data_IF_975778115996
#
_entry.id   IF_975778115996
#
_cell.length_a   1.000
_cell.length_b   1.000
_cell.length_c   1.000
_cell.angle_alpha   90.00
_cell.angle_beta   90.00
_cell.angle_gamma   90.00
#
_symmetry.space_group_name_H-M   'P 1'
#
loop_
_entity.id
_entity.type
_entity.pdbx_description
1 polymer ?
#
# COMPACT_ATOMS: atom_id res chain seq x y z
N UNK A 1 -5.83 6.51 60.73
CA UNK A 1 -5.10 5.30 60.19
C UNK A 1 -4.59 6.45 58.91
N UNK A 2 -3.45 7.27 58.72
CA UNK A 2 -2.33 7.34 58.09
C UNK A 2 -1.63 6.25 57.12
N UNK A 3 -1.67 6.17 55.63
CA UNK A 3 -0.74 5.77 54.63
C UNK A 3 0.09 6.13 55.01
N UNK A 4 1.33 5.32 55.37
CA UNK A 4 2.98 5.58 55.10
C UNK A 4 2.93 5.71 54.25
N UNK A 5 3.34 6.95 53.17
CA UNK A 5 4.42 7.39 52.06
C UNK A 5 5.39 7.27 52.20
N UNK A 6 6.39 6.28 51.62
CA UNK A 6 7.89 6.15 51.70
C UNK A 6 8.86 7.06 51.66
N UNK A 7 8.99 8.14 52.19
CA UNK A 7 10.33 9.28 51.58
C UNK A 7 10.87 8.54 50.69
N UNK A 8 11.64 7.16 50.66
CA UNK A 8 12.58 7.16 50.35
C UNK A 8 12.69 6.34 48.62
N UNK A 9 11.14 6.37 47.78
CA UNK A 9 10.68 5.90 46.51
C UNK A 9 10.33 7.32 46.04
N UNK A 10 10.59 8.52 46.32
CA UNK A 10 10.42 9.71 45.69
C UNK A 10 11.70 10.27 45.12
N UNK A 11 12.53 9.99 45.81
CA UNK A 11 13.88 10.74 45.57
C UNK A 11 14.68 9.73 44.24
N UNK A 12 14.22 8.84 44.22
CA UNK A 12 14.70 8.10 42.86
C UNK A 12 13.81 8.42 41.45
N UNK A 13 12.62 8.48 41.83
CA UNK A 13 11.51 8.82 40.39
C UNK A 13 11.19 10.12 40.32
N UNK A 14 12.08 11.04 39.37
CA UNK A 14 11.24 11.91 39.59
C UNK A 14 10.06 12.38 38.73
N UNK A 15 8.70 13.21 40.17
CA UNK A 15 7.44 13.87 39.17
C UNK A 15 7.53 13.10 37.77
N UNK A 16 6.83 13.09 36.99
CA UNK A 16 6.77 12.67 35.59
C UNK A 16 6.41 14.47 35.22
N UNK A 17 7.38 15.00 34.34
CA UNK A 17 7.19 15.55 34.11
C UNK A 17 6.01 16.70 33.10
N UNK A 18 5.35 17.54 33.84
CA UNK A 18 4.28 18.06 34.20
C UNK A 18 4.54 19.05 32.82
N UNK A 19 4.29 18.18 31.33
CA UNK A 19 4.34 19.31 30.16
C UNK A 19 2.64 20.49 30.29
N UNK A 20 3.33 21.28 30.87
CA UNK A 20 2.26 22.67 30.88
C UNK A 20 1.84 23.39 29.75
N UNK A 21 2.51 22.76 28.55
CA UNK A 21 2.51 23.53 26.86
C UNK A 21 0.79 23.24 26.86
N UNK A 22 0.05 24.02 26.52
CA UNK A 22 -1.49 23.62 25.69
C UNK A 22 -0.68 22.71 24.33
N UNK A 23 -0.84 21.55 24.10
CA UNK A 23 -0.92 20.69 23.22
C UNK A 23 -1.47 22.29 22.06
N UNK A 24 -0.96 22.12 21.41
CA UNK A 24 -1.16 23.10 20.27
C UNK A 24 -1.71 22.25 19.04
N UNK A 25 -2.78 22.52 18.61
CA UNK A 25 -3.07 21.43 17.54
C UNK A 25 -2.61 22.03 16.16
N UNK A 26 -2.35 20.86 15.40
CA UNK A 26 -1.90 21.36 14.06
C UNK A 26 -2.86 21.76 13.31
N UNK A 27 -2.51 22.76 12.19
CA UNK A 27 -3.34 23.26 11.00
C UNK A 27 -3.05 23.74 9.93
N UNK A 28 -1.45 23.03 9.64
CA UNK A 28 -1.41 22.92 8.18
C UNK A 28 -1.57 21.96 7.38
N UNK A 29 -3.00 21.98 6.53
CA UNK A 29 -3.33 20.56 6.18
C UNK A 29 -2.37 20.23 4.55
N UNK A 30 -2.27 19.29 4.92
CA UNK A 30 -1.28 18.95 2.98
C UNK A 30 -1.79 18.43 1.65
N UNK A 31 -2.00 18.36 0.58
CA UNK A 31 -2.81 17.71 -0.26
C UNK A 31 -2.92 15.91 -0.44
N UNK A 32 -2.18 15.27 0.81
CA UNK A 32 -2.55 13.86 1.03
C UNK A 32 -3.65 13.99 1.62
N UNK A 33 -4.10 15.43 2.44
CA UNK A 33 -5.21 15.41 3.38
C UNK A 33 -6.04 14.97 3.00
N UNK A 34 -6.55 14.93 2.18
CA UNK A 34 -7.82 15.69 1.12
C UNK A 34 -8.85 14.33 1.24
N UNK A 35 -10.19 14.74 1.65
CA UNK A 35 -11.67 14.03 1.81
C UNK A 35 -11.43 12.51 0.73
N UNK A 36 -10.95 12.79 -0.79
CA UNK A 36 -10.62 11.38 -1.46
C UNK A 36 -9.74 10.43 -0.91
N UNK A 37 -8.74 10.57 -0.26
CA UNK A 37 -7.82 10.05 0.01
C UNK A 37 -8.46 9.43 1.41
N UNK A 38 -9.18 9.59 2.18
CA UNK A 38 -10.10 9.20 3.41
C UNK A 38 -11.29 7.69 2.51
N UNK A 39 -11.56 8.51 1.26
CA UNK A 39 -12.13 6.74 0.24
C UNK A 39 -11.49 6.19 0.17
N UNK A 40 -10.41 5.96 -0.14
CA UNK A 40 -9.05 5.29 -0.68
C UNK A 40 -8.75 4.47 0.81
N UNK A 41 -8.72 5.02 1.97
CA UNK A 41 -8.84 4.09 3.10
C UNK A 41 -9.55 3.59 3.36
N UNK A 42 -10.77 4.17 3.37
CA UNK A 42 -12.25 3.08 3.57
C UNK A 42 -12.46 2.25 2.89
N UNK A 43 -12.36 2.48 1.66
CA UNK A 43 -13.49 1.92 0.33
C UNK A 43 -12.26 0.67 -0.25
N UNK A 44 -11.16 1.29 -0.11
CA UNK A 44 -10.39 0.30 -0.78
C UNK A 44 -10.10 -0.53 0.36
N UNK A 45 -8.48 0.31 1.16
CA UNK A 45 -7.41 -0.43 1.97
C UNK A 45 -8.35 -1.31 3.14
N UNK A 46 -9.62 -0.54 3.63
CA UNK A 46 -10.18 -1.20 5.10
C UNK A 46 -11.08 -2.81 4.27
N UNK A 47 -11.80 -2.24 3.38
CA UNK A 47 -12.78 -3.17 2.93
C UNK A 47 -12.09 -4.28 2.40
N UNK A 48 -10.56 -3.91 1.78
CA UNK A 48 -9.91 -5.19 1.58
C UNK A 48 -9.21 -6.12 2.52
N UNK A 49 -8.81 -5.21 3.18
CA UNK A 49 -8.41 -5.91 4.80
C UNK A 49 -9.42 -6.89 5.41
N UNK A 50 -10.51 -6.41 5.29
CA UNK A 50 -12.14 -6.99 5.98
C UNK A 50 -12.15 -8.05 5.12
N UNK A 51 -12.28 -8.11 4.09
CA UNK A 51 -12.28 -9.22 3.05
C UNK A 51 -11.44 -10.34 2.97
N UNK A 52 -10.16 -9.81 3.23
CA UNK A 52 -9.12 -10.54 3.60
C UNK A 52 -8.90 -11.26 4.75
N UNK A 53 -9.41 -10.41 6.05
CA UNK A 53 -9.24 -11.03 6.88
C UNK A 53 -10.09 -12.36 7.42
N UNK A 54 -11.41 -12.50 6.58
CA UNK A 54 -12.30 -13.40 6.40
C UNK A 54 -11.84 -15.08 5.78
N UNK A 55 -10.45 -14.90 4.83
CA UNK A 55 -9.74 -15.46 4.98
C UNK A 55 -8.75 -16.13 5.16
N UNK A 56 -8.29 -15.11 5.93
CA UNK A 56 -6.37 -15.66 7.02
C UNK A 56 -7.28 -16.26 8.06
N UNK A 57 -8.07 -16.28 8.52
CA UNK A 57 -8.84 -16.78 9.64
C UNK A 57 -7.55 -16.75 10.70
N UNK A 58 -7.68 -15.91 11.23
CA UNK A 58 -6.29 -15.44 12.47
C UNK A 58 -6.94 -16.52 13.38
N UNK A 59 -5.78 -17.88 13.25
CA UNK A 59 -6.05 -18.66 14.67
C UNK A 59 -4.76 -18.31 15.39
N UNK A 60 -5.25 -18.76 16.65
CA UNK A 60 -4.24 -18.50 17.79
C UNK A 60 -3.82 -16.77 17.88
N UNK A 61 -4.68 -15.78 17.60
CA UNK A 61 -4.65 -14.83 18.22
C UNK A 61 -2.92 -14.06 17.41
N UNK A 62 -2.77 -14.29 16.41
CA UNK A 62 -1.71 -14.42 15.59
C UNK A 62 -1.96 -12.67 15.66
N UNK A 63 -0.93 -11.31 15.91
CA UNK A 63 -0.91 -10.42 14.76
C UNK A 63 -1.35 -10.20 13.45
N UNK A 64 -2.17 -8.85 12.87
CA UNK A 64 -1.90 -8.72 11.65
C UNK A 64 -0.77 -7.48 11.25
N UNK A 65 -0.35 -8.06 10.52
CA UNK A 65 1.49 -8.15 9.88
C UNK A 65 1.54 -6.76 8.95
N UNK A 66 1.36 -5.77 9.14
CA UNK A 66 0.90 -4.77 8.05
C UNK A 66 2.70 -3.72 7.78
N UNK A 67 3.34 -3.69 6.41
CA UNK A 67 4.56 -2.88 6.29
C UNK A 67 3.91 -1.70 5.54
N UNK A 68 4.31 -0.48 5.97
CA UNK A 68 4.02 0.62 5.06
C UNK A 68 4.90 1.96 5.41
N UNK A 69 4.55 2.70 4.76
CA UNK A 69 5.19 4.12 4.74
C UNK A 69 4.85 5.02 5.39
N UNK A 70 4.24 5.43 6.07
CA UNK A 70 3.22 5.92 7.52
C UNK A 70 3.75 6.87 6.99
N UNK A 71 4.59 7.69 7.48
CA UNK A 71 4.78 9.40 7.18
C UNK A 71 4.93 9.70 9.20
N UNK A 72 4.74 10.88 9.00
CA UNK A 72 5.12 11.48 10.59
C UNK A 72 3.55 11.43 11.08
N UNK A 73 2.35 11.51 10.48
CA UNK A 73 1.28 11.39 11.00
C UNK A 73 0.66 9.86 11.07
N UNK A 74 1.12 8.96 10.96
CA UNK A 74 0.73 7.45 11.30
C UNK A 74 -1.15 7.37 10.18
N UNK A 75 -1.09 8.25 9.87
CA UNK A 75 -3.03 8.04 9.34
C UNK A 75 -3.57 6.73 8.66
N UNK A 76 -2.08 6.45 7.99
CA UNK A 76 -2.52 4.83 7.38
C UNK A 76 -2.52 4.05 8.50
N UNK A 77 -1.54 3.74 9.37
CA UNK A 77 -1.71 2.92 10.14
C UNK A 77 -2.91 3.26 11.84
N UNK A 78 -3.36 3.82 11.72
CA UNK A 78 -4.40 4.93 12.80
C UNK A 78 -5.48 4.40 11.95
N UNK A 79 -5.47 4.48 11.16
CA UNK A 79 -6.71 3.97 9.72
C UNK A 79 -6.83 2.40 10.52
N UNK A 80 -5.97 1.66 10.01
CA UNK A 80 -5.61 0.19 9.98
C UNK A 80 -6.27 -0.44 11.31
N UNK A 81 -5.60 -0.02 12.56
CA UNK A 81 -5.70 0.46 13.81
C UNK A 81 -7.19 0.48 14.29
N UNK A 82 -7.81 1.57 14.05
CA UNK A 82 -9.60 1.55 13.93
C UNK A 82 -9.75 0.03 13.60
N UNK A 83 -9.81 -0.40 12.51
CA UNK A 83 -10.23 -1.30 12.25
C UNK A 83 -10.20 -3.22 13.10
N UNK A 84 -8.37 -3.15 13.37
CA UNK A 84 -8.54 -4.00 14.43
C UNK A 84 -8.85 -3.63 15.78
N UNK A 85 -8.92 -2.43 16.35
CA UNK A 85 -9.74 -2.02 17.49
C UNK A 85 -10.93 -3.26 17.66
N UNK A 86 -11.65 -2.51 16.38
CA UNK A 86 -13.09 -2.82 16.69
C UNK A 86 -12.86 -4.30 16.06
N UNK A 87 -12.56 -4.95 15.56
CA UNK A 87 -12.64 -6.70 15.32
C UNK A 87 -11.75 -7.30 16.54
N UNK A 88 -10.97 -6.40 17.38
CA UNK A 88 -10.18 -7.16 18.92
C UNK A 88 -8.97 -8.08 17.71
N UNK A 89 -8.20 -7.43 17.14
CA UNK A 89 -7.13 -8.34 16.20
C UNK A 89 -6.04 -6.75 16.51
N UNK A 90 -5.13 -7.95 17.02
CA UNK A 90 -3.40 -6.98 17.26
C UNK A 90 -2.95 -6.80 15.81
N UNK A 91 -2.41 -5.28 16.02
CA UNK A 91 -1.58 -4.59 14.58
C UNK A 91 0.08 -4.79 15.53
N UNK A 92 0.43 -5.64 14.42
CA UNK A 92 2.02 -5.60 14.29
C UNK A 92 2.91 -4.86 13.30
N UNK A 93 2.70 -3.73 13.07
CA UNK A 93 3.64 -2.97 12.05
C UNK A 93 4.51 -2.47 11.73
N UNK A 94 5.21 -2.95 10.73
CA UNK A 94 6.44 -2.08 10.48
C UNK A 94 6.82 -0.97 9.31
N UNK A 95 7.28 0.67 9.70
CA UNK A 95 7.00 1.20 9.20
C UNK A 95 8.39 2.01 8.51
N UNK A 96 8.59 2.53 7.45
CA UNK A 96 9.76 3.28 6.71
C UNK A 96 9.98 4.47 6.87
N UNK A 97 10.51 5.27 7.57
CA UNK A 97 10.54 6.85 7.36
C UNK A 97 11.55 7.65 6.75
N UNK A 98 12.11 8.09 6.12
CA UNK A 98 13.24 8.52 5.17
C UNK A 98 13.87 9.62 6.12
N UNK A 99 14.89 9.68 6.89
CA UNK A 99 15.60 10.66 7.56
C UNK A 99 15.96 11.79 6.83
N UNK A 100 16.13 11.54 5.79
CA UNK A 100 16.85 12.92 4.85
C UNK A 100 15.90 14.00 4.09
N UNK A 101 14.16 13.80 5.06
CA UNK A 101 13.54 14.75 4.06
C UNK A 101 14.19 15.96 4.79
N UNK A 102 14.39 17.48 3.94
CA UNK A 102 15.21 18.97 4.42
C UNK A 102 14.19 19.32 4.87
N UNK A 103 12.53 18.90 4.75
CA UNK A 103 11.69 19.64 5.08
C UNK A 103 11.26 19.53 6.96
N UNK A 104 12.39 18.44 7.25
CA UNK A 104 11.73 18.71 8.97
C UNK A 104 12.83 18.78 9.84
N UNK A 105 12.40 19.65 10.61
CA UNK A 105 12.94 20.09 11.96
C UNK A 105 12.76 19.28 13.37
N UNK A 106 11.81 18.16 12.86
CA UNK A 106 11.31 17.79 13.87
C UNK A 106 10.67 16.16 13.81
N UNK A 107 11.62 15.61 13.83
CA UNK A 107 11.91 14.07 14.15
C UNK A 107 10.76 13.87 15.60
N UNK A 108 10.63 14.98 16.29
CA UNK A 108 9.87 14.58 17.58
C UNK A 108 8.23 14.40 17.31
N UNK A 109 7.64 14.57 16.19
CA UNK A 109 6.11 14.48 15.18
C UNK A 109 6.33 13.01 15.57
N UNK A 110 7.01 12.46 14.56
CA UNK A 110 7.08 11.10 14.19
C UNK A 110 6.94 10.25 15.82
N UNK A 111 8.23 10.80 16.53
CA UNK A 111 8.56 10.14 18.03
C UNK A 111 7.15 10.40 18.87
N UNK A 112 6.39 10.96 18.80
CA UNK A 112 5.65 11.66 19.08
C UNK A 112 4.20 10.61 19.05
N UNK A 113 3.81 10.14 17.75
CA UNK A 113 2.94 9.95 16.59
C UNK A 113 3.24 8.22 17.33
N UNK A 114 4.23 7.80 17.34
CA UNK A 114 4.52 6.31 17.28
C UNK A 114 4.50 6.20 18.94
N UNK A 115 4.72 6.68 19.84
CA UNK A 115 4.70 7.04 21.16
C UNK A 115 2.98 6.73 21.61
N UNK A 116 2.25 7.63 20.99
CA UNK A 116 0.82 7.20 21.23
C UNK A 116 0.43 6.13 20.93
N UNK A 117 0.74 5.60 19.49
CA UNK A 117 0.08 4.56 19.14
C UNK A 117 0.75 3.35 19.93
N UNK A 118 1.85 3.23 20.00
CA UNK A 118 2.52 2.40 20.86
C UNK A 118 1.21 1.62 22.34
N UNK A 119 0.81 2.92 22.83
CA UNK A 119 0.41 3.33 24.32
C UNK A 119 -1.24 2.87 24.11
N UNK A 120 -1.68 2.43 22.75
CA UNK A 120 -3.24 1.84 22.36
C UNK A 120 -3.38 0.48 22.38
N UNK A 121 -4.50 0.00 22.96
CA UNK A 121 -5.01 -1.45 22.93
C UNK A 121 -4.81 -1.70 21.85
N UNK A 122 -4.35 -3.18 21.54
CA UNK A 122 -4.29 -4.03 19.88
C UNK A 122 -3.43 -3.54 19.02
N UNK A 123 -2.56 -2.40 19.59
CA UNK A 123 -0.72 -2.35 18.76
C UNK A 123 -0.21 -3.21 19.37
N UNK A 124 0.69 -4.52 18.62
CA UNK A 124 1.78 -5.15 18.99
C UNK A 124 3.04 -4.52 19.46
N UNK A 125 3.87 -4.87 20.32
CA UNK A 125 5.05 -4.17 20.89
C UNK A 125 5.69 -4.21 20.29
N UNK A 126 6.16 -5.22 19.43
CA UNK A 126 7.31 -5.15 18.42
C UNK A 126 6.64 -4.59 17.01
N UNK A 127 5.32 -3.65 17.24
CA UNK A 127 5.91 -2.34 16.12
C UNK A 127 7.02 -1.46 16.11
N UNK A 128 6.96 -1.19 14.91
CA UNK A 128 8.08 0.01 14.40
C UNK A 128 8.18 0.54 13.74
N UNK A 129 8.85 1.86 13.73
CA UNK A 129 9.36 2.86 12.42
C UNK A 129 11.02 2.81 12.20
N UNK A 130 11.14 2.39 11.14
CA UNK A 130 12.55 2.51 10.73
C UNK A 130 12.56 3.60 10.52
N UNK A 131 13.53 4.24 10.74
CA UNK A 131 14.21 5.98 10.55
C UNK A 131 15.16 5.16 9.17
N UNK A 132 14.53 4.60 8.21
CA UNK A 132 15.71 4.48 7.19
C UNK A 132 14.79 4.93 5.79
N UNK A 133 15.17 4.26 4.88
CA UNK A 133 14.54 4.57 3.38
C UNK A 133 14.38 3.04 2.93
N UNK A 134 12.58 3.40 2.85
CA UNK A 134 12.21 1.89 1.87
C UNK A 134 13.39 1.38 0.64
N UNK A 135 13.66 1.86 0.02
CA UNK A 135 14.47 1.52 -1.29
C UNK A 135 15.32 0.74 -0.87
N UNK A 136 16.09 0.81 0.60
CA UNK A 136 17.39 0.26 1.20
C UNK A 136 17.00 -1.26 1.25
N UNK A 137 15.80 -1.82 1.19
CA UNK A 137 15.12 -3.03 1.35
C UNK A 137 15.43 -3.84 -0.41
N UNK A 138 16.47 -3.27 -1.45
CA UNK A 138 16.78 -3.60 -2.31
C UNK A 138 18.15 -3.58 -1.99
N UNK A 139 18.81 -3.96 -1.25
CA UNK A 139 20.43 -4.14 -0.45
C UNK A 139 20.34 -5.44 0.61
N UNK A 140 20.56 -5.80 0.61
CA UNK A 140 20.48 -7.28 1.25
C UNK A 140 21.37 -7.04 2.75
N UNK A 141 22.73 -6.13 2.47
CA UNK A 141 23.38 -5.97 3.95
C UNK A 141 22.37 -4.66 4.61
N UNK A 142 21.41 -4.10 4.35
CA UNK A 142 20.71 -3.16 4.84
C UNK A 142 20.37 -3.06 5.98
N UNK A 143 19.93 -2.15 7.02
CA UNK A 143 19.41 -2.28 8.29
C UNK A 143 17.98 -2.38 7.63
N UNK A 144 17.88 -1.96 6.79
CA UNK A 144 16.07 -2.14 6.23
C UNK A 144 15.41 -3.61 6.10
N UNK A 145 16.63 -3.86 4.72
CA UNK A 145 16.25 -5.50 4.43
C UNK A 145 16.48 -6.22 5.81
N UNK A 146 17.52 -6.13 6.95
CA UNK A 146 17.45 -7.21 8.02
C UNK A 146 15.86 -6.79 8.59
N UNK A 147 15.25 -5.34 9.15
CA UNK A 147 14.12 -5.49 10.06
C UNK A 147 13.35 -5.64 8.82
N UNK A 148 12.80 -5.97 7.63
CA UNK A 148 11.80 -5.81 6.74
C UNK A 148 11.90 -8.05 7.03
N UNK A 149 12.83 -8.53 6.89
CA UNK A 149 13.13 -10.06 7.39
C UNK A 149 12.71 -10.67 8.38
N UNK A 150 13.05 -9.31 9.82
CA UNK A 150 12.33 -10.00 11.22
C UNK A 150 11.17 -9.86 11.30
N UNK A 151 10.28 -8.56 10.56
CA UNK A 151 8.83 -8.44 10.97
C UNK A 151 8.05 -8.86 10.21
N UNK A 152 8.04 -9.47 8.95
CA UNK A 152 7.51 -10.26 7.99
C UNK A 152 7.63 -11.83 8.15
N UNK A 153 6.81 -12.50 7.07
CA UNK A 153 6.28 -11.95 6.00
C UNK A 153 4.49 -11.08 6.17
N UNK A 154 4.15 -10.19 5.57
CA UNK A 154 3.44 -9.39 5.99
C UNK A 154 2.22 -9.84 5.32
N UNK A 155 1.03 -9.76 5.60
CA UNK A 155 -0.06 -9.51 5.43
C UNK A 155 -0.82 -8.71 4.64
N UNK A 156 -0.03 -7.42 4.96
CA UNK A 156 -0.65 -6.39 4.05
C UNK A 156 0.41 -5.56 3.68
N UNK A 157 0.66 -4.98 2.76
CA UNK A 157 1.94 -4.24 2.32
C UNK A 157 1.09 -2.76 1.62
N UNK A 158 1.37 -2.04 2.30
CA UNK A 158 0.66 -0.38 1.83
C UNK A 158 1.90 0.85 1.27
N UNK A 159 2.06 0.91 0.28
CA UNK A 159 3.32 1.35 -0.44
C UNK A 159 2.27 3.20 -0.75
N UNK A 160 2.40 3.70 0.43
CA UNK A 160 1.75 5.13 -0.19
C UNK A 160 2.67 6.22 -0.45
N UNK A 161 2.98 6.21 -1.95
CA UNK A 161 4.19 7.21 -2.36
C UNK A 161 3.71 8.09 -2.79
N UNK A 162 4.30 9.30 -2.73
CA UNK A 162 4.11 10.85 -2.71
C UNK A 162 4.88 11.09 -4.26
N UNK A 163 5.39 10.48 -4.49
CA UNK A 163 6.20 10.24 -5.80
C UNK A 163 5.29 9.21 -6.98
N UNK A 164 6.23 9.32 -7.92
CA UNK A 164 6.23 8.09 -8.89
C UNK A 164 7.04 7.06 -8.66
N UNK A 165 6.22 5.56 -8.68
CA UNK A 165 7.01 5.07 -8.78
C UNK A 165 7.58 4.58 -9.61
N UNK A 166 7.15 4.88 -10.67
CA UNK A 166 8.06 5.18 -12.24
C UNK A 166 9.13 6.07 -12.35
N UNK A 167 9.38 7.36 -11.17
CA UNK A 167 9.98 8.18 -11.20
C UNK A 167 11.72 7.91 -11.70
N UNK A 168 12.11 6.45 -11.12
CA UNK A 168 13.85 6.27 -11.03
C UNK A 168 14.03 5.83 -12.46
N UNK A 169 15.45 5.82 -12.78
CA UNK A 169 15.89 5.04 -14.15
C UNK A 169 15.77 3.34 -13.54
N UNK A 170 15.19 2.31 -14.40
CA UNK A 170 15.40 1.51 -13.77
C UNK A 170 17.15 1.07 -13.94
N UNK A 171 17.27 -0.16 -13.45
CA UNK A 171 18.39 -1.07 -13.06
C UNK A 171 19.92 0.12 -13.24
N UNK A 172 19.76 1.13 -12.42
CA UNK A 172 21.10 2.06 -12.11
C UNK A 172 21.14 2.54 -10.57
N UNK A 173 20.73 1.70 -9.97
CA UNK A 173 20.68 1.86 -8.34
C UNK A 173 20.21 0.45 -7.47
N UNK A 174 20.91 -0.12 -6.90
CA UNK A 174 20.36 -0.94 -6.07
C UNK A 174 19.06 -0.24 -4.61
N UNK A 175 19.29 0.78 -4.65
CA UNK A 175 18.38 1.55 -3.42
C UNK A 175 17.28 2.09 -4.23
N UNK A 176 16.37 1.72 -5.03
CA UNK A 176 15.29 1.91 -6.04
C UNK A 176 13.95 1.16 -5.52
N UNK A 177 12.68 1.70 -6.08
CA UNK A 177 11.86 0.53 -5.73
C UNK A 177 11.67 -0.20 -5.98
N UNK A 178 12.14 -0.14 -7.29
CA UNK A 178 12.15 -2.15 -8.07
C UNK A 178 12.90 -3.20 -7.69
N UNK A 179 14.06 -2.65 -7.17
CA UNK A 179 14.78 -3.65 -6.04
C UNK A 179 14.20 -3.90 -4.50
N UNK A 180 13.74 -2.63 -3.93
CA UNK A 180 12.79 -2.99 -2.89
C UNK A 180 11.57 -3.80 -3.24
N UNK A 181 10.98 -3.75 -4.11
CA UNK A 181 9.35 -4.52 -4.95
C UNK A 181 9.77 -5.87 -4.93
N UNK A 182 11.06 -5.87 -5.69
CA UNK A 182 11.41 -7.63 -5.76
C UNK A 182 12.03 -8.30 -4.59
N UNK A 183 12.39 -7.69 -3.74
CA UNK A 183 12.79 -8.45 -2.36
C UNK A 183 12.10 -8.86 -1.63
N UNK A 184 10.65 -7.30 -1.50
CA UNK A 184 9.34 -7.90 -0.83
C UNK A 184 8.75 -8.92 -1.78
N UNK A 185 8.87 -9.09 -2.87
CA UNK A 185 8.17 -10.70 -3.18
C UNK A 185 8.45 -11.60 -3.32
N UNK A 186 10.03 -11.49 -3.78
CA UNK A 186 10.77 -12.92 -3.82
C UNK A 186 10.92 -13.29 -2.06
N UNK A 187 10.92 -12.27 -0.70
CA UNK A 187 10.77 -12.73 0.78
C UNK A 187 9.12 -13.34 1.16
N UNK A 188 8.20 -12.62 0.57
CA UNK A 188 6.64 -13.20 0.61
C UNK A 188 6.58 -14.53 -0.18
N UNK A 189 7.19 -14.79 -1.17
CA UNK A 189 6.89 -16.33 -1.66
C UNK A 189 7.86 -16.98 -1.32
N UNK A 190 8.76 -16.92 -0.49
CA UNK A 190 9.48 -17.68 0.43
C UNK A 190 9.29 -18.19 1.49
N UNK A 191 8.03 -17.27 2.07
CA UNK A 191 7.95 -17.48 3.78
C UNK A 191 6.17 -17.55 3.68
N UNK A 192 5.20 -17.13 2.74
CA UNK A 192 4.29 -17.14 2.87
C UNK A 192 3.52 -18.04 2.06
N UNK A 193 1.82 -18.57 2.85
CA UNK A 193 1.55 -19.64 2.11
C UNK A 193 -0.27 -19.07 2.11
N UNK A 194 -0.33 -18.24 2.75
CA UNK A 194 -1.83 -17.58 2.56
C UNK A 194 -2.16 -16.31 1.99
N UNK A 195 -2.76 -15.91 1.22
CA UNK A 195 -3.34 -14.48 0.19
C UNK A 195 -2.95 -13.53 1.18
N UNK A 196 -1.61 -12.47 0.20
CA UNK A 196 -1.95 -11.18 0.79
C UNK A 196 -2.36 -9.66 -0.11
N UNK A 197 -2.01 -8.84 0.42
CA UNK A 197 -2.41 -7.16 -0.10
C UNK A 197 -1.28 -6.87 -0.57
N UNK A 198 -1.58 -6.27 -1.47
CA UNK A 198 -0.46 -5.61 -1.99
C UNK A 198 -1.36 -4.06 -2.33
N UNK A 199 -1.34 -2.97 -1.78
CA UNK A 199 -1.49 -1.38 -1.82
C UNK A 199 -0.05 -0.44 -2.60
N UNK A 200 -0.50 -0.08 -3.48
CA UNK A 200 0.50 1.12 -4.52
C UNK A 200 -0.15 2.28 -4.36
N UNK A 201 -0.27 3.37 -4.05
CA UNK A 201 -0.60 4.74 -4.13
C UNK A 201 0.73 5.48 -5.19
N UNK A 202 0.58 5.93 -5.79
CA UNK A 202 1.68 6.39 -6.73
C UNK A 202 1.15 7.62 -7.86
N UNK A 203 2.35 8.78 -8.32
CA UNK A 203 1.70 9.58 -9.27
C UNK A 203 2.18 8.51 -10.48
N UNK A 204 0.82 9.37 -11.48
CA UNK A 204 0.93 8.30 -12.85
C UNK A 204 0.65 9.67 -14.31
N UNK A 205 1.20 11.04 -13.88
CA UNK A 205 1.25 11.75 -14.47
C UNK A 205 2.29 11.60 -15.45
N UNK A 206 2.46 12.25 -16.78
CA UNK A 206 3.26 12.43 -18.00
C UNK A 206 4.73 12.59 -17.32
N UNK A 207 4.98 13.56 -16.42
CA UNK A 207 6.12 14.17 -15.89
C UNK A 207 6.78 13.82 -15.04
N UNK A 208 5.53 12.97 -14.35
CA UNK A 208 6.57 11.64 -12.85
C UNK A 208 7.31 10.44 -13.60
N UNK A 209 6.32 10.28 -14.65
CA UNK A 209 7.32 8.94 -15.81
C UNK A 209 8.13 8.97 -16.20
N UNK A 210 9.29 8.49 -15.23
CA UNK A 210 10.94 8.25 -16.61
C UNK A 210 11.04 7.60 -17.68
N UNK A 211 11.09 8.44 -18.52
CA UNK A 211 10.90 7.18 -19.74
C UNK A 211 11.28 6.32 -20.32
N UNK A 212 12.87 5.77 -19.49
CA UNK A 212 13.43 4.13 -19.41
C UNK A 212 12.31 3.72 -18.32
N UNK A 213 11.82 3.83 -17.40
CA UNK A 213 11.00 3.15 -17.17
C UNK A 213 9.45 2.96 -17.76
N UNK A 214 8.84 3.67 -18.24
CA UNK A 214 8.10 4.09 -19.06
C UNK A 214 8.08 2.85 -20.17
N UNK A 215 9.17 3.11 -20.82
CA UNK A 215 9.68 1.82 -21.78
C UNK A 215 9.92 0.94 -21.27
N UNK A 216 10.60 0.17 -20.37
CA UNK A 216 10.25 -0.84 -19.93
C UNK A 216 8.45 -1.69 -19.08
N UNK A 217 7.97 -0.72 -18.74
CA UNK A 217 6.96 -1.03 -18.62
C UNK A 217 5.62 -0.86 -19.80
N UNK A 218 5.73 -0.10 -20.76
CA UNK A 218 5.31 -0.66 -22.34
C UNK A 218 5.61 -1.56 -22.92
N UNK A 219 6.81 -2.11 -22.63
CA UNK A 219 7.27 -3.43 -22.99
C UNK A 219 6.62 -4.81 -22.60
N UNK A 220 6.40 -4.66 -21.01
CA UNK A 220 5.81 -5.31 -20.70
C UNK A 220 4.25 -5.87 -20.65
N UNK A 221 3.46 -4.71 -21.80
CA UNK A 221 2.21 -4.54 -22.39
C UNK A 221 2.14 -5.17 -23.78
N UNK A 222 3.70 -4.92 -24.51
CA UNK A 222 3.73 -5.71 -25.87
C UNK A 222 4.18 -6.93 -25.86
N UNK A 223 5.13 -7.28 -24.92
CA UNK A 223 5.63 -8.83 -25.04
C UNK A 223 3.71 -9.86 -24.83
N UNK A 224 3.01 -9.47 -23.85
CA UNK A 224 1.73 -10.15 -23.96
C UNK A 224 0.98 -9.68 -25.33
N UNK A 225 0.68 -8.62 -26.06
CA UNK A 225 0.09 -8.32 -27.07
C UNK A 225 0.60 -9.37 -28.14
N UNK A 226 1.95 -9.31 -27.73
CA UNK A 226 2.70 -10.30 -29.24
C UNK A 226 2.39 -11.85 -29.03
N UNK A 227 1.90 -12.02 -27.93
CA UNK A 227 2.07 -13.78 -27.55
C UNK A 227 -0.01 -13.55 -27.54
N UNK A 228 -0.83 -12.68 -27.45
CA UNK A 228 -2.05 -13.02 -27.29
C UNK A 228 -2.91 -12.06 -27.86
N UNK A 229 -3.71 -12.78 -29.44
CA UNK A 229 -4.46 -12.04 -30.27
C UNK A 229 -5.52 -11.38 -29.48
N UNK A 230 -5.82 -12.03 -28.46
CA UNK A 230 -6.92 -11.80 -28.03
C UNK A 230 -6.87 -11.06 -26.59
N UNK A 231 -5.65 -10.48 -26.25
CA UNK A 231 -5.11 -9.39 -25.31
C UNK A 231 -4.98 -8.31 -26.23
N UNK A 232 -3.93 -8.53 -27.43
CA UNK A 232 -3.68 -7.68 -28.28
C UNK A 232 -5.50 -6.68 -28.59
N UNK A 233 -6.49 -7.64 -28.62
CA UNK A 233 -7.79 -7.18 -29.36
C UNK A 233 -8.28 -6.01 -27.79
N UNK A 234 -8.44 -7.05 -27.11
CA UNK A 234 -8.96 -6.26 -25.79
C UNK A 234 -8.39 -4.74 -24.92
N UNK A 235 -7.06 -4.23 -25.71
CA UNK A 235 -6.33 -3.47 -25.59
C UNK A 235 -6.68 -2.18 -26.57
N UNK A 236 -7.48 -2.36 -27.75
CA UNK A 236 -7.09 -1.69 -28.23
C UNK A 236 -8.74 -1.25 -28.40
N UNK A 237 -9.79 -2.28 -27.98
CA UNK A 237 -11.42 -1.83 -28.06
C UNK A 237 -11.48 -1.27 -26.22
N UNK A 238 -10.54 -1.76 -25.41
CA UNK A 238 -11.12 -1.21 -24.25
C UNK A 238 -10.10 0.41 -23.70
N UNK A 239 -9.26 -0.39 -23.89
CA UNK A 239 -8.21 1.19 -23.26
C UNK A 239 -7.63 1.84 -24.52
N UNK A 240 -7.83 1.83 -26.07
CA UNK A 240 -7.61 2.49 -26.94
C UNK A 240 -6.44 2.04 -27.26
N UNK A 241 -5.56 0.85 -26.87
CA UNK A 241 -4.13 0.74 -27.10
C UNK A 241 -3.66 -0.15 -28.50
N UNK A 242 -3.31 0.48 -29.80
CA UNK A 242 -3.49 0.07 -30.85
C UNK A 242 -2.03 -0.57 -31.36
N UNK A 243 -1.62 -1.63 -31.06
CA UNK A 243 -0.27 -2.03 -31.76
C UNK A 243 -0.26 -1.36 -33.44
N UNK A 244 -1.29 -1.81 -34.05
CA UNK A 244 -1.21 -1.46 -35.41
C UNK A 244 -0.84 -0.10 -35.82
N UNK A 245 -0.89 0.88 -34.94
CA UNK A 245 -0.44 2.37 -35.12
C UNK A 245 0.89 2.50 -34.31
N UNK A 246 1.59 3.60 -35.06
CA UNK A 246 2.93 3.94 -35.04
C UNK A 246 3.33 4.77 -33.77
N UNK A 247 1.89 4.75 -32.74
CA UNK A 247 1.98 5.60 -31.37
C UNK A 247 0.94 4.89 -31.27
N UNK A 248 1.03 3.80 -30.33
CA UNK A 248 -0.16 2.84 -29.49
C UNK A 248 -1.25 3.30 -28.83
N UNK A 249 -0.98 4.81 -28.63
CA UNK A 249 -1.75 5.63 -27.91
C UNK A 249 -2.03 5.36 -26.00
N UNK A 250 -0.93 4.31 -25.57
CA UNK A 250 -0.36 4.82 -23.98
C UNK A 250 -0.51 5.79 -23.54
N UNK A 251 -1.16 5.79 -22.88
CA UNK A 251 -1.01 7.10 -21.59
C UNK A 251 -0.44 6.99 -20.58
N UNK A 252 0.41 7.48 -19.78
CA UNK A 252 0.74 7.50 -18.46
C UNK A 252 0.20 6.43 -17.22
N UNK A 253 -0.91 6.96 -17.26
CA UNK A 253 -1.72 6.26 -16.73
C UNK A 253 -1.89 4.66 -16.46
N UNK A 254 -2.18 4.12 -17.73
CA UNK A 254 -2.05 3.16 -18.77
C UNK A 254 -0.39 2.28 -18.51
N UNK A 255 0.42 3.00 -18.89
CA UNK A 255 1.58 2.58 -18.20
C UNK A 255 2.14 2.14 -16.89
N UNK A 256 1.53 2.95 -16.10
CA UNK A 256 1.66 2.82 -14.18
C UNK A 256 0.51 1.89 -14.07
N UNK A 257 -0.93 1.81 -14.26
CA UNK A 257 -1.49 0.49 -14.04
C UNK A 257 -1.52 -0.75 -14.76
N UNK A 258 -1.74 -0.30 -16.27
CA UNK A 258 -1.55 -1.64 -16.48
C UNK A 258 0.28 -2.03 -16.54
N UNK A 259 1.01 -1.62 -17.01
CA UNK A 259 2.56 -2.29 -17.42
C UNK A 259 3.32 -2.47 -16.22
N UNK A 260 2.49 -1.48 -14.65
CA UNK A 260 3.10 -1.96 -13.94
C UNK A 260 2.33 -3.04 -13.13
N UNK A 261 1.39 -3.46 -13.36
CA UNK A 261 0.03 -4.30 -12.67
C UNK A 261 0.97 -6.01 -13.40
N UNK A 262 1.48 -5.75 -15.16
CA UNK A 262 2.15 -6.80 -15.60
C UNK A 262 3.33 -7.50 -15.19
N UNK A 263 4.31 -6.12 -14.51
CA UNK A 263 5.37 -6.74 -14.26
C UNK A 263 5.80 -6.83 -13.23
N UNK A 264 4.34 -6.84 -12.15
CA UNK A 264 4.27 -7.54 -10.64
C UNK A 264 3.82 -9.06 -10.93
N UNK A 265 2.79 -8.76 -11.85
CA UNK A 265 2.27 -10.49 -12.35
C UNK A 265 3.35 -11.35 -12.95
N UNK A 266 4.23 -10.72 -13.38
CA UNK A 266 5.67 -11.30 -13.81
C UNK A 266 6.21 -12.15 -13.35
N UNK A 267 6.67 -11.38 -12.21
CA UNK A 267 7.62 -11.78 -10.25
C UNK A 267 6.95 -12.50 -9.75
N UNK A 268 5.53 -12.55 -9.77
CA UNK A 268 4.68 -13.45 -9.13
C UNK A 268 4.55 -14.77 -9.19
N UNK A 269 4.37 -15.20 -10.75
CA UNK A 269 4.31 -15.86 -11.66
C UNK A 269 5.60 -17.03 -11.87
N UNK A 270 6.44 -15.97 -12.21
CA UNK A 270 7.94 -16.58 -12.30
C UNK A 270 8.87 -17.25 -11.33
N UNK A 271 8.74 -18.17 -11.03
CA UNK A 271 10.10 -19.13 -10.19
C UNK A 271 8.59 -20.30 -9.67
N UNK A 272 9.01 -20.35 -8.06
CA UNK A 272 8.22 -21.30 -7.24
C UNK A 272 8.13 -20.71 -6.02
N UNK A 273 7.09 -21.02 -5.41
CA UNK A 273 5.71 -21.28 -5.72
C UNK A 273 5.45 -19.91 -6.66
N UNK A 274 4.69 -20.80 -7.55
CA UNK A 274 3.70 -19.64 -7.94
C UNK A 274 2.65 -19.10 -7.65
N UNK A 275 2.82 -18.30 -7.86
CA UNK A 275 1.29 -16.75 -7.23
C UNK A 275 0.59 -15.82 -8.21
N UNK A 276 -0.64 -15.91 -8.31
CA UNK A 276 -1.80 -14.75 -9.34
C UNK A 276 -1.08 -14.00 -8.62
N UNK A 277 -1.81 -12.82 -9.41
CA UNK A 277 -1.81 -11.35 -9.18
C UNK A 277 -3.56 -11.01 -9.97
N UNK A 278 -4.17 -10.42 -8.63
CA UNK A 278 -5.72 -10.26 -9.10
C UNK A 278 -5.63 -8.22 -8.66
N UNK A 279 -5.93 -7.42 -9.91
CA UNK A 279 -6.27 -5.76 -9.38
C UNK A 279 -7.53 -5.87 -9.06
N UNK A 280 -7.57 -5.58 -8.18
CA UNK A 280 -8.99 -5.31 -7.13
C UNK A 280 -9.70 -3.59 -7.21
N UNK A 281 -10.51 -3.35 -7.03
CA UNK A 281 -11.17 -2.37 -7.54
C UNK A 281 -9.80 -0.74 -7.02
N UNK A 282 -9.61 0.18 -7.43
CA UNK A 282 -8.57 0.82 -8.18
C UNK A 282 -9.28 2.25 -8.17
N UNK A 283 -8.38 2.84 -7.93
CA UNK A 283 -9.09 4.56 -8.05
C UNK A 283 -7.93 5.41 -7.78
N UNK A 284 -8.60 6.27 -9.25
CA UNK A 284 -7.22 7.49 -9.21
C UNK A 284 -8.32 8.88 -9.03
N UNK A 285 -6.99 10.07 -8.85
CA UNK A 285 -7.59 11.20 -8.28
C UNK A 285 -6.86 12.35 -8.44
N UNK A 286 -6.87 13.44 -8.33
CA UNK A 286 -6.13 14.68 -8.49
C UNK A 286 -5.37 15.35 -7.20
N UNK A 287 -4.39 15.42 -6.77
CA UNK A 287 -3.69 15.64 -5.83
C UNK A 287 -3.00 17.22 -5.85
N UNK A 288 -2.78 18.08 -7.06
CA UNK A 288 -2.52 19.47 -7.33
C UNK A 288 -3.68 20.31 -8.17
N UNK A 289 -4.35 21.30 -7.64
CA UNK A 289 -5.06 21.78 -8.41
C UNK A 289 -5.22 22.22 -9.95
N UNK A 290 -4.08 22.42 -10.21
CA UNK A 290 -3.86 22.57 -11.58
C UNK A 290 -3.64 21.38 -12.64
N UNK A 291 -3.92 20.46 -12.25
CA UNK A 291 -4.30 19.34 -12.91
C UNK A 291 -5.21 19.07 -13.73
N UNK A 292 -5.14 19.12 -15.08
CA UNK A 292 -6.31 18.78 -16.00
C UNK A 292 -6.61 17.52 -15.80
N UNK A 293 -6.55 16.47 -15.76
CA UNK A 293 -6.09 14.47 -14.79
C UNK A 293 -6.06 14.68 -13.76
N UNK A 294 -6.62 13.08 -13.38
CA UNK A 294 -5.69 12.69 -12.60
C UNK A 294 -4.02 12.45 -12.39
N UNK A 295 -3.84 12.87 -11.67
CA UNK A 295 -2.33 12.44 -11.16
C UNK A 295 -1.74 11.57 -10.29
N UNK A 296 -3.01 10.99 -9.66
CA UNK A 296 -2.45 9.83 -8.68
C UNK A 296 -3.53 8.45 -9.03
N UNK A 297 -2.89 7.34 -8.96
CA UNK A 297 -3.63 6.46 -8.47
C UNK A 297 -3.31 5.60 -7.44
N UNK A 298 -4.40 4.78 -6.78
CA UNK A 298 -3.86 4.33 -5.89
C UNK A 298 -4.77 2.40 -6.31
N UNK A 299 -3.75 1.93 -6.65
CA UNK A 299 -3.52 0.98 -7.01
C UNK A 299 -3.74 -0.45 -5.79
N UNK A 300 -4.67 -1.24 -6.17
CA UNK A 300 -4.95 -2.59 -4.82
C UNK A 300 -4.87 -3.72 -5.48
N UNK A 301 -4.17 -4.54 -4.75
CA UNK A 301 -3.84 -5.90 -5.65
C UNK A 301 -3.86 -6.87 -4.93
N UNK A 302 -4.40 -8.26 -4.85
CA UNK A 302 -4.43 -9.66 -4.17
C UNK A 302 -3.34 -10.68 -4.35
N UNK A 303 -2.72 -10.91 -3.83
CA UNK A 303 -2.32 -12.05 -4.51
C UNK A 303 -1.94 -13.45 -3.62
N UNK A 304 -2.15 -14.24 -4.53
CA UNK A 304 -2.50 -15.84 -3.78
C UNK A 304 -1.86 -16.89 -4.26
N UNK A 305 -1.57 -17.83 -3.49
CA UNK A 305 -0.46 -19.13 -3.99
C UNK A 305 -1.47 -19.57 -4.92
N UNK A 306 -0.40 -20.19 -5.80
CA UNK A 306 -1.42 -21.22 -7.27
C UNK A 306 -1.06 -22.58 -6.50
N UNK A 307 -1.83 -23.21 -5.46
CA UNK A 307 -1.33 -24.30 -5.35
C UNK A 307 -1.47 -25.55 -6.71
N UNK A 308 -0.16 -26.16 -6.63
CA UNK A 308 0.10 -26.90 -7.52
C UNK A 308 -0.03 -28.56 -7.17
N UNK A 309 -0.25 -29.50 -7.61
CA UNK A 309 -0.25 -31.02 -6.81
C UNK A 309 1.20 -31.42 -7.51
N UNK A 310 1.39 -32.55 -6.56
CA UNK A 310 2.88 -32.88 -6.92
C UNK A 310 2.67 -33.52 -8.10
N UNK A 311 3.55 -33.70 -8.89
CA UNK A 311 3.84 -34.52 -10.20
C UNK A 311 4.76 -35.95 -9.89
N UNK A 312 4.19 -37.11 -9.77
CA UNK A 312 4.64 -38.49 -9.65
C UNK A 312 5.37 -38.96 -10.99
N UNK A 313 6.03 -38.09 -11.19
CA UNK A 313 7.25 -38.51 -12.81
C UNK A 313 7.97 -39.79 -13.11
N UNK A 314 7.59 -40.71 -11.45
CA UNK A 314 8.48 -41.86 -11.31
C UNK A 314 7.41 -43.34 -11.36
N UNK A 315 6.09 -42.54 -10.84
CA UNK A 315 4.72 -43.61 -10.93
C UNK A 315 5.01 -44.26 -9.69
N UNK A 316 5.28 -43.96 -8.53
CA UNK A 316 5.43 -44.99 -7.28
C UNK A 316 4.08 -44.74 -6.53
N UNK A 317 3.49 -43.84 -6.73
CA UNK A 317 1.75 -42.83 -6.13
C UNK A 317 0.88 -43.27 -7.15
N UNK A 318 -0.04 -44.08 -6.64
CA UNK A 318 -1.48 -44.46 -7.41
C UNK A 318 -2.52 -42.60 -6.63
N UNK A 319 -1.98 -42.01 -7.41
CA UNK A 319 -2.98 -40.92 -7.08
C UNK A 319 -3.90 -40.43 -8.08
N UNK A 320 -5.46 -40.49 -7.21
CA UNK A 320 -6.59 -40.46 -8.41
C UNK A 320 -6.06 -39.02 -8.81
N UNK A 321 -6.44 -38.94 -10.08
CA UNK A 321 -6.27 -37.33 -10.53
C UNK A 321 -7.74 -36.75 -10.16
N UNK A 322 -7.48 -36.73 -8.56
CA UNK A 322 -8.83 -35.19 -8.15
C UNK A 322 -8.58 -34.50 -8.19
N UNK A 323 -8.82 -33.60 -8.95
CA UNK A 323 -8.78 -31.77 -9.13
C UNK A 323 -7.06 -31.31 -10.32
N UNK A 324 -7.53 -32.02 -11.47
CA UNK A 324 -7.16 -30.85 -12.39
C UNK A 324 -8.15 -29.72 -12.39
N UNK A 325 -7.81 -28.97 -11.53
CA UNK A 325 -8.12 -27.93 -11.71
C UNK A 325 -7.78 -26.74 -12.80
N UNK A 326 -8.30 -26.74 -13.66
CA UNK A 326 -7.75 -25.71 -14.73
C UNK A 326 -6.61 -24.38 -13.92
N UNK A 327 -5.51 -24.95 -13.92
CA UNK A 327 -4.48 -23.67 -13.36
C UNK A 327 -4.59 -22.54 -14.29
N UNK A 328 -5.30 -21.80 -13.91
CA UNK A 328 -5.38 -20.42 -14.69
C UNK A 328 -4.17 -19.71 -14.94
N UNK A 329 -3.78 -19.31 -16.54
CA UNK A 329 -2.51 -19.01 -16.81
C UNK A 329 -2.37 -17.47 -16.66
N UNK A 330 -1.00 -17.41 -17.16
CA UNK A 330 -0.67 -15.96 -17.01
C UNK A 330 -1.24 -14.67 -17.53
N UNK A 331 -1.74 -15.86 -19.03
CA UNK A 331 -2.56 -14.59 -19.70
C UNK A 331 -4.25 -14.13 -19.12
N UNK A 332 -5.01 -15.36 -18.48
CA UNK A 332 -6.24 -14.90 -17.61
C UNK A 332 -5.85 -13.99 -16.74
N UNK A 333 -5.23 -14.28 -15.50
CA UNK A 333 -4.68 -12.77 -15.03
C UNK A 333 -4.63 -11.58 -15.64
N UNK A 334 -3.50 -11.45 -16.75
CA UNK A 334 -3.29 -10.43 -17.83
C UNK A 334 -4.32 -9.85 -18.28
N UNK A 335 -5.38 -10.49 -18.65
CA UNK A 335 -6.64 -9.82 -19.36
C UNK A 335 -7.63 -9.68 -18.29
N UNK A 336 -7.68 -9.79 -16.82
CA UNK A 336 -8.04 -9.46 -15.58
C UNK A 336 -7.49 -8.22 -15.23
N UNK A 337 -6.17 -7.47 -15.91
CA UNK A 337 -5.99 -6.42 -15.27
C UNK A 337 -6.24 -5.59 -16.37
N UNK A 338 -6.64 -5.89 -17.73
CA UNK A 338 -7.46 -4.95 -18.20
C UNK A 338 -8.29 -4.45 -18.07
N UNK A 339 -9.60 -5.40 -17.76
CA UNK A 339 -10.65 -5.14 -16.62
C UNK A 339 -10.41 -4.37 -15.84
N UNK A 340 -9.73 -4.42 -15.09
CA UNK A 340 -9.54 -3.39 -13.20
C UNK A 340 -9.00 -1.92 -14.24
N UNK A 341 -7.95 -1.86 -14.76
CA UNK A 341 -7.53 -0.78 -15.49
C UNK A 341 -8.87 0.29 -16.32
N UNK A 342 -9.56 -0.53 -16.97
CA UNK A 342 -10.55 0.40 -17.37
C UNK A 342 -11.13 1.18 -16.25
N UNK A 343 -11.44 -0.26 -15.26
CA UNK A 343 -12.70 0.27 -13.74
C UNK A 343 -12.20 1.24 -13.05
N UNK A 344 -10.74 1.30 -13.32
CA UNK A 344 -10.32 2.40 -12.23
C UNK A 344 -11.19 3.85 -11.98
N UNK A 345 -11.88 3.93 -10.84
CA UNK A 345 -12.51 5.22 -10.54
C UNK A 345 -11.67 6.70 -10.37
N UNK A 346 -13.00 7.34 -11.06
CA UNK A 346 -12.19 8.80 -11.03
C UNK A 346 -12.84 9.33 -9.44
N UNK A 347 -11.78 9.60 -8.40
CA UNK A 347 -12.80 10.16 -7.03
C UNK A 347 -13.50 11.53 -7.47
N UNK A 348 -12.67 12.15 -8.41
CA UNK A 348 -12.80 13.61 -7.86
C UNK A 348 -14.28 13.82 -8.81
N UNK A 349 -14.54 12.98 -9.98
CA UNK A 349 -15.71 13.35 -10.33
C UNK A 349 -16.86 12.27 -9.68
N UNK A 350 -16.49 11.28 -9.04
CA UNK A 350 -17.27 10.64 -7.76
C UNK A 350 -17.58 11.33 -6.80
N UNK A 351 -16.92 12.20 -5.86
CA UNK A 351 -17.29 13.13 -5.24
C UNK A 351 -17.63 14.39 -5.62
N UNK A 352 -17.79 14.88 -6.82
CA UNK A 352 -18.45 15.93 -7.45
C UNK A 352 -19.90 15.88 -7.57
N UNK A 353 -20.24 14.39 -7.62
CA UNK A 353 -21.51 13.82 -8.15
C UNK A 353 -22.01 13.57 -7.24
N UNK A 354 -21.76 13.37 -6.07
CA UNK A 354 -22.63 12.33 -4.61
C UNK A 354 -22.00 13.88 -3.62
N UNK A 355 -22.55 14.71 -3.33
CA UNK A 355 -22.71 15.92 -2.11
C UNK A 355 -22.43 14.76 -0.73
N UNK A 356 -23.35 13.88 -0.46
CA UNK A 356 -23.71 13.06 0.58
C UNK A 356 -22.36 12.39 0.98
N UNK A 357 -21.61 11.82 -0.37
CA UNK A 357 -20.29 10.66 0.31
C UNK A 357 -19.53 11.96 0.73
N UNK A 358 -19.21 13.24 -0.32
CA UNK A 358 -18.39 14.35 -0.12
C UNK A 358 -18.23 14.75 1.26
N UNK A 359 -19.28 14.97 1.98
CA UNK A 359 -19.65 15.28 3.36
C UNK A 359 -19.39 13.82 4.28
N UNK A 360 -19.66 12.58 4.16
CA UNK A 360 -19.18 11.62 4.76
C UNK A 360 -17.66 11.42 4.91
N UNK A 361 -16.83 11.47 3.97
CA UNK A 361 -15.63 11.50 3.48
C UNK A 361 -14.59 13.11 4.33
N UNK A 362 -15.27 14.04 4.63
CA UNK A 362 -14.63 15.07 5.19
C UNK A 362 -14.80 14.99 6.65
N UNK A 363 -16.02 14.45 7.48
CA UNK A 363 -16.39 14.41 8.57
C UNK A 363 -15.61 13.19 8.80
N UNK A 364 -15.39 12.32 8.22
CA UNK A 364 -14.59 11.25 9.07
C UNK A 364 -13.03 11.26 8.76
N UNK A 365 -12.50 12.33 7.65
CA UNK A 365 -11.29 12.40 7.64
C UNK A 365 -11.18 13.50 8.84
N UNK A 366 -12.14 14.23 9.14
CA UNK A 366 -11.89 15.00 9.87
C UNK A 366 -11.46 14.62 11.65
N UNK A 367 -12.02 13.23 11.75
CA UNK A 367 -11.67 12.36 13.33
C UNK A 367 -10.45 11.88 13.21
N UNK A 368 -10.34 11.41 11.84
CA UNK A 368 -8.89 10.61 11.65
C UNK A 368 -7.21 11.89 12.15
N UNK A 369 -7.98 13.09 10.98
CA UNK A 369 -7.12 14.33 11.42
C UNK A 369 -6.90 14.23 13.16
N UNK A 370 -7.84 15.00 13.40
CA UNK A 370 -8.50 15.02 14.85
C UNK A 370 -7.06 13.78 16.00
N UNK A 371 -7.36 12.34 15.19
CA UNK A 371 -6.64 11.75 16.05
C UNK A 371 -5.04 11.85 16.06
N UNK A 372 -4.78 12.48 14.84
CA UNK A 372 -3.23 13.24 14.69
C UNK A 372 -3.29 14.52 15.20
N UNK A 373 -3.79 15.09 15.46
CA UNK A 373 -3.88 16.17 16.27
C UNK A 373 -3.89 17.60 16.13
N UNK A 374 -4.45 17.16 14.68
CA UNK A 374 -4.65 18.30 13.94
C UNK A 374 -6.21 19.05 14.46
N UNK A 375 -6.38 19.94 14.05
CA UNK A 375 -7.91 20.89 14.58
C UNK A 375 -8.87 20.50 13.40
N UNK A 376 -9.76 19.75 14.05
CA UNK A 376 -10.85 18.58 13.41
C UNK A 376 -11.97 20.22 12.61
N UNK A 377 -11.96 20.86 13.25
CA UNK A 377 -12.72 22.02 12.81
C UNK A 377 -12.43 23.21 11.87
N UNK A 378 -11.18 23.44 11.61
CA UNK A 378 -10.05 23.96 10.27
C UNK A 378 -10.33 23.00 9.75
N UNK A 379 -9.76 21.63 9.90
CA UNK A 379 -9.87 20.72 9.07
C UNK A 379 -11.20 21.01 7.85
N UNK A 380 -12.67 20.49 8.35
CA UNK A 380 -13.54 20.90 7.55
C UNK A 380 -13.53 22.06 6.72
N UNK A 381 -13.31 22.98 7.42
CA UNK A 381 -13.39 24.12 6.81
C UNK A 381 -12.49 24.32 5.62
N UNK A 382 -11.18 23.67 5.86
CA UNK A 382 -9.83 23.74 4.47
C UNK A 382 -10.49 22.41 3.24
N UNK A 383 -11.12 21.62 3.57
CA UNK A 383 -11.38 20.36 3.19
C UNK A 383 -12.82 20.64 1.93
N UNK A 384 -13.94 22.19 2.71
CA UNK A 384 -15.01 22.24 1.97
C UNK A 384 -14.59 22.79 0.47
N UNK A 385 -13.38 23.11 0.47
CA UNK A 385 -12.83 24.37 -0.65
C UNK A 385 -12.48 23.65 -1.58
N UNK A 386 -12.62 21.78 -1.38
CA UNK A 386 -12.20 20.92 -2.25
C UNK A 386 -12.95 19.90 -2.43
#
# INVERSE_FOLDING_TARGET
MTENQDPFLDEFFPAPPTHNRPTTLKSDFKPWHKPRKQWVRKFQWIQEVEKLSQQLRFENGRPLKYLSLPGKDLLDVRCIHGWCQANKVNLRFLGFNDPSDPADPNDSELNLSVAELAQREFIDCESLVVPDKFERIGDTSSIAYTRMIEAGPFDIINLDLCNSIAGHVPLEKQDDYYNAIFRIIEFQKSKKAQPWLLFITTRANEKAVNPSAGRKLFQCIEDNAKLSDEFRGRLATELGIDFSLSNPGVTSRNLVGLGLGKWLLKLLIDGQPKWSLKMLDSAEYKVYPPSAAPDMLSLAFECSLIVQPPNDSVGLARHPNTLIAEVAEEKDFALGLIDSVKNIMDLDVMMHGDEQLRKTMIDEAAHLMTDARYDGAKYKAWAMNW
#
